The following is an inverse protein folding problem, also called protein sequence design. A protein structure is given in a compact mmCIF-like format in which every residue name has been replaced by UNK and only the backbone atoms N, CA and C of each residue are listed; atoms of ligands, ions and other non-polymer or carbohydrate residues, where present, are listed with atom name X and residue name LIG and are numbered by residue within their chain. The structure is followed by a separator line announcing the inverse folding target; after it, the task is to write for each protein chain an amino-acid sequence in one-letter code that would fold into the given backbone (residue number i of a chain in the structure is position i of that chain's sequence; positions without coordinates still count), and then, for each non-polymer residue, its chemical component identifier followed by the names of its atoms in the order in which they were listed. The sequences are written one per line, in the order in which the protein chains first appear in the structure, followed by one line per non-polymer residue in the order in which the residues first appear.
data_IF_330794242250
#
_entry.id   IF_330794242250
#
_cell.length_a   1.000
_cell.length_b   1.000
_cell.length_c   1.000
_cell.angle_alpha   90.00
_cell.angle_beta   90.00
_cell.angle_gamma   90.00
#
_symmetry.space_group_name_H-M   'P 1'
#
loop_
_entity.id
_entity.type
_entity.pdbx_description
1 polymer ?
#
# COMPACT_ATOMS: atom_id res chain seq x y z
N UNK A 1 0.68 15.57 18.11
CA UNK A 1 0.48 15.42 16.22
C UNK A 1 0.41 16.12 15.58
N UNK A 2 0.67 16.73 13.73
CA UNK A 2 0.63 17.29 13.20
C UNK A 2 0.09 16.78 12.42
N UNK A 3 -1.43 17.48 12.40
CA UNK A 3 -2.52 16.21 11.40
C UNK A 3 -3.31 17.80 10.59
N UNK A 4 -3.81 17.18 9.20
CA UNK A 4 -5.21 18.29 8.40
C UNK A 4 -5.51 17.12 7.50
N UNK A 5 -6.47 17.86 6.91
CA UNK A 5 -7.20 17.26 5.87
C UNK A 5 -8.68 16.35 6.71
N UNK A 6 -9.56 16.46 5.94
CA UNK A 6 -10.95 15.71 6.10
C UNK A 6 -10.99 14.06 7.38
N UNK A 7 -11.65 14.66 8.31
CA UNK A 7 -11.40 14.04 9.57
C UNK A 7 -12.88 13.54 9.75
N UNK A 8 -13.60 13.05 8.63
CA UNK A 8 -14.66 11.66 8.15
C UNK A 8 -14.73 10.44 8.41
N UNK A 9 -13.80 10.06 9.56
CA UNK A 9 -13.56 8.57 9.46
C UNK A 9 -15.11 7.70 10.51
N UNK A 10 -16.26 7.10 9.76
CA UNK A 10 -17.22 6.18 10.31
C UNK A 10 -16.50 5.45 11.75
N UNK A 11 -16.40 5.43 12.50
CA UNK A 11 -16.13 5.23 13.81
C UNK A 11 -16.50 3.31 13.90
N UNK A 12 -17.53 3.44 13.62
CA UNK A 12 -18.31 1.68 13.16
C UNK A 12 -17.18 0.95 12.32
N UNK A 13 -16.54 0.98 11.24
CA UNK A 13 -15.89 -0.47 10.87
C UNK A 13 -14.40 0.42 10.65
N UNK A 14 -13.56 0.05 11.33
CA UNK A 14 -11.84 -0.29 11.23
C UNK A 14 -10.96 -1.35 10.09
N UNK A 15 -11.75 -0.82 9.28
CA UNK A 15 -11.52 -2.08 8.16
C UNK A 15 -9.55 -1.45 7.49
N UNK A 16 -8.55 -2.74 7.92
CA UNK A 16 -7.58 -1.81 7.55
C UNK A 16 -7.29 -1.82 6.51
N UNK A 17 -6.61 -0.99 6.38
CA UNK A 17 -6.18 -0.66 4.64
C UNK A 17 -4.91 -1.02 4.15
N UNK A 18 -4.17 -1.65 3.48
CA UNK A 18 -3.17 -1.58 2.90
C UNK A 18 -1.93 -0.01 3.28
N UNK A 19 -1.16 -0.36 3.29
CA UNK A 19 -0.20 0.93 3.19
C UNK A 19 0.81 -0.02 1.71
N UNK A 20 0.98 1.49 1.28
CA UNK A 20 1.54 1.12 0.05
C UNK A 20 3.04 2.64 0.01
N UNK A 21 4.09 2.60 -0.89
CA UNK A 21 5.06 3.24 -1.08
C UNK A 21 4.90 4.24 -2.49
N UNK A 22 4.59 5.38 -2.24
CA UNK A 22 4.52 6.15 -3.50
C UNK A 22 5.67 6.40 -4.32
N UNK A 23 5.51 6.67 -5.82
CA UNK A 23 6.36 6.69 -6.77
C UNK A 23 6.16 7.89 -7.50
N UNK A 24 6.62 9.03 -7.57
CA UNK A 24 7.99 9.15 -6.94
C UNK A 24 7.79 9.49 -5.11
N UNK A 25 8.56 9.00 -4.39
CA UNK A 25 8.96 8.91 -2.76
C UNK A 25 8.28 10.06 -2.38
N UNK A 26 8.86 11.30 -2.90
CA UNK A 26 8.21 12.71 -2.00
C UNK A 26 6.90 13.37 -2.52
N UNK A 27 6.58 12.36 -3.38
CA UNK A 27 5.61 13.05 -3.83
C UNK A 27 5.02 14.67 -4.31
N UNK A 28 6.33 15.16 -4.86
CA UNK A 28 6.30 16.09 -5.17
C UNK A 28 5.87 16.39 -6.92
N UNK A 29 5.24 15.14 -7.45
CA UNK A 29 4.86 15.68 -8.95
C UNK A 29 3.47 14.62 -9.21
N UNK A 30 2.63 14.17 -10.10
CA UNK A 30 1.88 12.96 -9.80
C UNK A 30 2.34 12.01 -9.64
N UNK A 31 1.73 11.03 -8.74
CA UNK A 31 2.18 9.29 -8.90
C UNK A 31 1.96 8.96 -9.79
N UNK A 32 2.98 8.34 -10.27
CA UNK A 32 2.55 6.84 -11.34
C UNK A 32 2.42 5.85 -10.84
N UNK A 33 1.83 4.86 -11.24
CA UNK A 33 1.13 3.54 -11.06
C UNK A 33 2.70 2.89 -11.54
N UNK A 34 3.40 2.81 -10.32
CA UNK A 34 4.73 1.79 -10.52
C UNK A 34 4.10 0.72 -9.50
N UNK A 35 3.40 -0.20 -10.57
CA UNK A 35 3.27 -1.35 -9.97
C UNK A 35 4.17 -2.35 -9.79
N UNK A 36 4.37 -2.28 -8.89
CA UNK A 36 5.81 -3.58 -8.89
C UNK A 36 4.68 -4.87 -8.87
N UNK A 37 3.05 -4.84 -8.64
CA UNK A 37 2.12 -5.54 -8.24
C UNK A 37 0.86 -5.54 -9.36
N UNK A 38 1.74 -5.11 -10.93
CA UNK A 38 0.64 -5.63 -12.02
C UNK A 38 0.05 -7.05 -12.28
N UNK A 39 -0.97 -7.20 -11.53
CA UNK A 39 -2.07 -8.21 -12.07
C UNK A 39 -1.87 -8.18 -14.13
N UNK A 40 -1.72 -8.45 -14.69
CA UNK A 40 -1.51 -8.04 -16.10
C UNK A 40 -3.25 -8.25 -16.56
N UNK A 41 -3.83 -8.52 -15.59
CA UNK A 41 -5.36 -8.49 -16.23
C UNK A 41 -6.40 -8.17 -15.59
N UNK A 42 -5.96 -7.03 -14.49
CA UNK A 42 -6.82 -5.97 -13.68
C UNK A 42 -6.18 -4.71 -14.02
N UNK A 43 -6.33 -3.72 -14.62
CA UNK A 43 -5.53 -2.07 -14.99
C UNK A 43 -5.97 -1.28 -13.74
N UNK A 44 -6.00 -1.45 -11.87
CA UNK A 44 -6.31 -1.35 -11.17
C UNK A 44 -5.20 -0.22 -10.60
N UNK A 45 -6.03 0.75 -10.28
CA UNK A 45 -5.05 2.11 -9.79
C UNK A 45 -4.16 1.64 -8.41
N UNK A 46 -2.99 1.65 -9.16
CA UNK A 46 -2.46 1.01 -7.32
C UNK A 46 -2.49 1.36 -5.88
N UNK A 47 -2.80 3.17 -6.20
CA UNK A 47 -2.96 3.58 -4.81
C UNK A 47 -4.65 4.16 -4.53
N UNK A 48 -5.08 3.45 -4.99
CA UNK A 48 -7.02 3.24 -4.80
C UNK A 48 -7.09 2.47 -4.06
N UNK A 49 -8.02 3.37 -2.46
CA UNK A 49 -8.45 3.01 -1.55
C UNK A 49 -7.68 2.35 -0.39
N UNK A 50 -6.05 2.42 -0.85
CA UNK A 50 -4.95 2.73 0.02
C UNK A 50 -4.23 3.78 0.85
N UNK A 51 -3.45 3.47 1.63
CA UNK A 51 -2.58 4.91 2.74
C UNK A 51 -1.21 4.79 1.75
N UNK A 52 -0.91 6.23 1.33
CA UNK A 52 0.62 6.17 0.89
C UNK A 52 1.02 6.85 1.57
N UNK A 53 2.44 5.89 1.64
CA UNK A 53 3.60 6.44 2.22
C UNK A 53 4.09 7.53 0.96
N UNK A 54 4.96 8.39 2.43
CA UNK A 54 5.64 9.54 1.23
C UNK A 54 7.03 10.16 1.98
N UNK A 55 8.13 10.67 1.59
CA UNK A 55 8.66 11.47 2.61
C UNK A 55 8.47 12.95 2.21
N UNK A 56 8.95 13.57 3.68
CA UNK A 56 9.35 15.11 4.00
C UNK A 56 10.57 15.55 2.78
N UNK A 57 10.24 17.02 2.04
CA UNK A 57 11.15 17.64 1.23
C UNK A 57 10.76 17.68 0.58
N UNK A 58 11.32 19.12 -0.47
CA UNK A 58 10.79 19.41 -2.08
C UNK A 58 9.91 20.12 -2.17
N UNK A 59 8.75 20.02 -1.67
CA UNK A 59 7.56 20.56 -2.02
C UNK A 59 6.76 20.48 -0.72
N UNK A 60 5.67 21.12 -0.50
CA UNK A 60 4.76 21.62 0.32
C UNK A 60 3.70 20.48 0.63
N UNK A 61 3.61 20.35 2.29
CA UNK A 61 2.31 19.30 2.16
C UNK A 61 0.91 19.22 1.79
N UNK A 62 1.11 20.09 0.99
CA UNK A 62 -0.33 20.17 0.85
C UNK A 62 -0.80 19.96 -0.93
N UNK A 63 0.39 20.19 -0.99
CA UNK A 63 0.57 19.27 -2.65
C UNK A 63 0.82 18.09 -2.80
N UNK A 64 1.76 17.43 -1.80
CA UNK A 64 1.88 15.94 -1.97
C UNK A 64 0.52 15.60 -1.32
N UNK A 65 -0.25 15.85 -0.83
CA UNK A 65 -1.81 15.63 -0.35
C UNK A 65 -2.71 15.57 -1.22
N UNK A 66 -2.43 16.61 -2.68
CA UNK A 66 -3.17 17.04 -3.45
C UNK A 66 -2.59 15.89 -4.75
N UNK A 67 -1.69 15.13 -4.64
CA UNK A 67 -0.91 13.97 -5.85
C UNK A 67 -1.76 13.10 -5.50
N UNK A 68 -1.71 12.52 -3.75
CA UNK A 68 -2.13 11.40 -3.50
C UNK A 68 -3.74 11.44 -3.21
N UNK A 69 -4.62 12.47 -2.97
CA UNK A 69 -5.64 12.62 -3.16
C UNK A 69 -6.32 12.15 -4.61
N UNK A 70 -5.31 12.48 -5.71
CA UNK A 70 -5.44 12.52 -7.51
C UNK A 70 -5.28 11.01 -7.55
N UNK A 71 -4.47 10.54 -6.78
CA UNK A 71 -4.51 8.98 -7.33
C UNK A 71 -5.48 8.11 -6.29
N UNK A 72 -6.24 8.65 -6.04
CA UNK A 72 -7.42 7.60 -5.28
C UNK A 72 -7.54 7.17 -3.93
N UNK A 73 -6.02 7.95 -2.97
CA UNK A 73 -5.38 6.86 -1.78
C UNK A 73 -6.60 7.43 -1.06
N UNK A 74 -6.78 6.64 -0.01
CA UNK A 74 -7.55 6.55 1.49
C UNK A 74 -6.93 7.44 2.40
N UNK A 75 -5.70 7.83 2.80
CA UNK A 75 -4.81 8.42 3.29
C UNK A 75 -3.36 8.97 2.94
N UNK A 76 -2.41 9.87 3.38
CA UNK A 76 -1.29 10.16 3.11
C UNK A 76 -0.62 10.02 4.95
N UNK A 77 0.57 9.25 4.50
CA UNK A 77 1.40 8.90 5.68
C UNK A 77 2.37 9.58 4.74
N UNK A 78 2.94 11.02 5.72
CA UNK A 78 4.06 11.79 5.89
C UNK A 78 5.49 11.44 6.81
N UNK A 79 6.08 10.60 6.16
CA UNK A 79 7.80 10.56 7.02
C UNK A 79 8.58 11.82 6.85
N UNK A 80 8.70 11.77 8.32
CA UNK A 80 9.75 13.69 8.41
C UNK A 80 11.31 12.99 7.72
N UNK A 81 11.65 13.85 7.36
CA UNK A 81 12.97 14.26 6.92
C UNK A 81 14.23 13.98 7.68
N UNK A 82 13.60 14.61 9.21
CA UNK A 82 14.61 15.15 10.56
C UNK A 82 14.12 14.39 11.68
N UNK A 83 15.22 13.75 12.60
CA UNK A 83 14.65 13.32 13.55
C UNK A 83 14.69 14.02 14.54
N UNK A 84 13.47 13.98 15.53
CA UNK A 84 13.31 15.16 16.49
C UNK A 84 12.12 15.81 16.16
N UNK A 85 12.33 16.67 15.12
CA UNK A 85 11.36 17.99 14.96
C UNK A 85 9.97 17.66 14.20
N UNK A 86 9.03 17.53 14.90
CA UNK A 86 7.60 17.57 14.49
C UNK A 86 7.45 18.68 14.21
N UNK A 87 6.92 19.18 12.93
CA UNK A 87 6.52 20.46 12.35
C UNK A 87 4.91 20.37 12.05
N UNK A 88 4.48 21.01 12.54
CA UNK A 88 3.12 21.45 11.93
C UNK A 88 3.00 21.51 10.88
N UNK A 89 1.54 20.97 10.26
CA UNK A 89 1.54 20.74 8.86
C UNK A 89 0.56 22.06 8.61
N UNK A 90 1.27 23.38 8.54
CA UNK A 90 0.61 24.20 8.14
C UNK A 90 -0.08 23.79 6.28
N UNK A 91 -0.89 25.12 6.31
CA UNK A 91 -1.07 25.41 4.54
C UNK A 91 -0.12 26.16 4.93
N UNK A 92 0.23 26.39 3.23
CA UNK A 92 0.97 27.16 1.89
C UNK A 92 0.64 28.31 2.24
N UNK A 93 -0.64 29.31 2.74
CA UNK A 93 -1.28 30.14 2.79
C UNK A 93 -2.22 30.04 0.96
N UNK A 94 -2.21 29.50 0.90
CA UNK A 94 -3.03 29.00 -0.38
C UNK A 94 -4.85 28.85 0.04
N UNK A 95 -5.11 28.78 0.99
CA UNK A 95 -6.38 28.19 1.33
C UNK A 95 -6.93 26.63 0.93
N UNK A 96 -5.75 25.97 0.02
CA UNK A 96 -6.14 24.80 -0.38
C UNK A 96 -6.06 23.77 0.17
N UNK A 97 -5.81 23.94 1.70
CA UNK A 97 -5.66 23.00 2.72
C UNK A 97 -7.39 22.23 2.92
N UNK A 98 -8.16 23.38 2.62
CA UNK A 98 -9.85 23.02 2.46
C UNK A 98 -10.18 21.78 1.61
N UNK A 99 -9.43 21.82 0.74
CA UNK A 99 -10.11 21.15 -0.63
C UNK A 99 -9.31 19.63 -0.29
N UNK A 100 -8.22 18.78 0.87
CA UNK A 100 -7.75 18.08 1.11
C UNK A 100 -8.47 16.95 1.42
N UNK A 101 -9.11 16.51 1.19
CA UNK A 101 -10.74 15.20 1.81
C UNK A 101 -9.81 13.98 2.02
N UNK A 102 -8.61 13.56 1.99
CA UNK A 102 -8.16 12.51 2.40
C UNK A 102 -7.05 12.71 3.81
N UNK A 103 -7.27 11.96 4.81
CA UNK A 103 -6.88 12.37 6.15
C UNK A 103 -4.80 11.95 5.65
N UNK A 104 -4.18 12.75 6.23
CA UNK A 104 -2.86 13.35 6.19
C UNK A 104 -1.87 13.29 7.89
N UNK A 105 -1.09 12.53 7.66
CA UNK A 105 -0.28 12.21 9.34
C UNK A 105 1.31 12.38 9.03
N UNK A 106 1.83 13.07 9.60
CA UNK A 106 3.01 13.46 9.84
C UNK A 106 3.87 12.56 10.93
N UNK A 107 4.56 11.61 10.65
CA UNK A 107 5.25 10.75 11.56
C UNK A 107 7.07 10.80 11.52
N UNK A 108 7.19 10.36 12.73
CA UNK A 108 9.29 10.84 13.04
C UNK A 108 9.57 9.88 12.34
N UNK A 109 11.13 10.13 11.73
CA UNK A 109 12.20 9.80 10.52
C UNK A 109 12.39 8.51 10.70
N UNK A 110 12.64 7.96 12.61
CA UNK A 110 12.80 6.93 13.07
C UNK A 110 12.02 5.90 12.98
N UNK A 111 10.76 5.86 13.26
CA UNK A 111 9.32 5.10 12.97
C UNK A 111 9.22 4.81 11.07
N UNK A 112 8.88 5.78 10.70
CA UNK A 112 8.93 6.10 9.00
C UNK A 112 9.75 4.99 8.03
N UNK A 113 11.42 5.29 8.81
CA UNK A 113 12.38 4.35 8.32
C UNK A 113 11.98 2.92 8.17
N UNK A 114 11.46 2.23 9.94
CA UNK A 114 11.06 1.34 10.10
C UNK A 114 10.00 0.44 9.20
N UNK A 115 8.98 1.37 8.82
CA UNK A 115 8.07 1.15 8.03
C UNK A 115 8.46 0.66 6.76
N UNK A 116 9.23 1.71 6.28
CA UNK A 116 9.70 2.01 4.57
C UNK A 116 10.86 0.42 4.90
N UNK A 117 11.44 -0.14 5.30
CA UNK A 117 12.10 -1.19 5.61
C UNK A 117 11.65 -2.26 5.54
N UNK A 118 10.67 -2.65 6.35
CA UNK A 118 9.68 -3.56 6.05
C UNK A 118 9.03 -3.53 5.16
N UNK A 119 8.34 -2.25 3.85
CA UNK A 119 7.84 -2.52 3.17
C UNK A 119 8.78 -2.97 2.18
N UNK A 120 9.98 -2.60 1.82
CA UNK A 120 10.54 -2.90 0.77
C UNK A 120 11.21 -4.47 0.95
N UNK A 121 11.12 -5.14 2.48
CA UNK A 121 11.74 -6.78 2.67
C UNK A 121 10.11 -6.74 1.97
N UNK A 122 9.42 -6.62 2.52
CA UNK A 122 8.16 -7.66 1.81
C UNK A 122 7.82 -7.57 0.33
N UNK A 123 8.13 -6.20 -0.60
CA UNK A 123 8.14 -6.17 -2.03
C UNK A 123 9.14 -7.16 -2.36
N UNK A 124 10.57 -7.03 -1.84
CA UNK A 124 11.48 -8.53 -2.47
C UNK A 124 11.12 -9.67 -2.38
N UNK A 125 10.34 -9.80 -1.24
CA UNK A 125 9.73 -11.67 -1.21
C UNK A 125 8.91 -11.75 -2.42
N UNK A 126 7.88 -11.04 -2.52
CA UNK A 126 6.72 -11.03 -3.51
C UNK A 126 6.77 -11.46 -4.88
N UNK A 127 8.30 -9.95 -4.98
CA UNK A 127 9.05 -10.37 -6.64
C UNK A 127 9.78 -11.84 -6.13
N UNK A 128 10.22 -12.27 -5.50
CA UNK A 128 11.28 -13.60 -5.38
C UNK A 128 9.86 -14.85 -5.83
N UNK A 129 9.05 -14.59 -5.29
CA UNK A 129 8.06 -15.58 -5.30
C UNK A 129 7.08 -15.54 -6.87
N UNK A 130 7.16 -14.69 -6.63
CA UNK A 130 6.51 -14.41 -8.53
C UNK A 130 7.62 -15.18 -9.66
N UNK A 131 8.36 -14.83 -9.00
CA UNK A 131 10.04 -15.45 -10.14
C UNK A 131 10.14 -16.62 -9.96
N UNK A 132 9.62 -17.75 -8.53
CA UNK A 132 9.57 -18.87 -8.64
C UNK A 132 8.28 -19.12 -9.62
N UNK A 133 7.25 -19.07 -9.38
CA UNK A 133 5.66 -19.49 -9.82
C UNK A 133 5.84 -19.00 -11.40
N UNK A 134 6.63 -17.98 -12.25
CA UNK A 134 7.26 -18.08 -13.52
C UNK A 134 8.42 -19.13 -13.96
N UNK A 135 9.10 -19.42 -13.19
CA UNK A 135 10.40 -20.52 -13.39
C UNK A 135 9.51 -21.96 -13.03
N UNK A 136 8.20 -22.12 -12.09
CA UNK A 136 7.67 -23.24 -12.35
C UNK A 136 7.28 -23.41 -14.09
N UNK A 137 6.15 -22.39 -14.26
CA UNK A 137 5.38 -22.75 -15.35
C UNK A 137 6.09 -22.81 -16.56
N UNK A 138 7.77 -22.82 -16.93
CA UNK A 138 8.43 -22.61 -17.83
C UNK A 138 9.48 -23.90 -17.61
N UNK A 139 9.42 -25.06 -16.38
CA UNK A 139 9.61 -26.38 -16.55
C UNK A 139 9.03 -26.88 -17.94
N UNK A 140 10.41 -27.43 -18.92
CA UNK A 140 9.56 -28.04 -20.15
C UNK A 140 8.81 -29.32 -19.32
N UNK A 141 7.29 -29.75 -20.18
CA UNK A 141 7.19 -30.82 -19.92
C UNK A 141 7.76 -31.41 -20.82
N UNK A 142 7.88 -32.58 -19.95
CA UNK A 142 9.59 -33.97 -20.35
C UNK A 142 7.84 -34.80 -21.71
N UNK A 143 8.10 -35.23 -22.72
CA UNK A 143 7.45 -35.68 -23.57
C UNK A 143 7.21 -37.57 -23.01
N UNK A 144 7.00 -37.69 -21.57
CA UNK A 144 6.99 -38.98 -21.57
C UNK A 144 7.15 -39.34 -20.09
N UNK A 145 6.15 -38.45 -19.18
CA UNK A 145 5.89 -38.65 -17.60
C UNK A 145 4.41 -38.29 -17.81
N UNK A 146 3.48 -38.45 -18.32
CA UNK A 146 2.04 -38.09 -18.63
C UNK A 146 1.38 -39.16 -17.64
N UNK A 147 1.91 -40.21 -17.46
CA UNK A 147 1.24 -41.32 -17.11
C UNK A 147 0.93 -41.76 -15.39
N UNK A 148 2.18 -41.17 -14.97
CA UNK A 148 2.30 -41.38 -13.51
C UNK A 148 1.76 -40.52 -12.86
N UNK A 149 1.90 -39.16 -13.17
CA UNK A 149 1.16 -38.24 -12.13
C UNK A 149 -0.39 -37.58 -12.51
N UNK A 150 -0.73 -38.68 -12.92
CA UNK A 150 -2.44 -38.53 -13.07
C UNK A 150 -3.23 -38.75 -12.23
N UNK A 151 -2.17 -39.58 -11.06
CA UNK A 151 -2.67 -40.55 -9.77
C UNK A 151 -2.40 -39.60 -8.62
N UNK A 152 -1.56 -38.79 -8.68
CA UNK A 152 -0.80 -38.31 -7.51
C UNK A 152 -0.92 -36.35 -7.42
N UNK A 153 -2.67 -35.96 -7.20
CA UNK A 153 -2.55 -34.32 -7.08
C UNK A 153 -2.20 -34.01 -6.00
N UNK A 154 -0.80 -33.53 -6.31
CA UNK A 154 -0.51 -32.61 -5.12
C UNK A 154 -0.37 -31.04 -5.78
N UNK A 155 -1.54 -30.43 -4.87
CA UNK A 155 -1.99 -29.29 -5.13
C UNK A 155 -1.10 -28.61 -4.30
N UNK A 156 -0.05 -27.52 -4.54
CA UNK A 156 0.52 -26.94 -3.50
C UNK A 156 -0.43 -25.67 -3.27
N UNK A 157 -0.68 -25.60 -1.65
CA UNK A 157 -1.84 -25.25 -1.76
C UNK A 157 -1.29 -23.66 -1.11
N UNK A 158 -1.58 -22.77 -2.16
CA UNK A 158 -1.11 -21.43 -2.00
C UNK A 158 -2.29 -20.92 -1.57
N UNK A 159 -2.07 -21.17 0.25
CA UNK A 159 -3.65 -20.35 0.94
C UNK A 159 -3.30 -19.07 0.82
N UNK A 160 -4.37 -18.23 -0.71
CA UNK A 160 -4.82 -17.09 -0.43
C UNK A 160 -5.84 -17.19 0.72
N UNK A 161 -5.35 -16.23 1.53
CA UNK A 161 -6.12 -15.89 2.93
C UNK A 161 -7.09 -14.70 2.15
N UNK A 162 -8.17 -15.80 1.84
CA UNK A 162 -9.76 -15.18 1.89
C UNK A 162 -9.71 -14.19 2.86
N UNK A 163 -10.21 -12.90 2.85
CA UNK A 163 -10.57 -12.10 3.41
C UNK A 163 -11.75 -12.78 4.06
N UNK A 164 -11.93 -13.00 5.68
CA UNK A 164 -13.30 -13.47 6.19
C UNK A 164 -13.15 -11.83 7.23
N UNK A 165 -14.37 -11.18 7.30
CA UNK A 165 -15.16 -10.70 7.78
C UNK A 165 -16.37 -11.03 8.81
N UNK A 166 -16.05 -12.19 9.05
CA UNK A 166 -16.76 -13.26 9.83
C UNK A 166 -17.52 -12.16 11.08
N UNK A 167 -18.31 -11.62 10.88
CA UNK A 167 -19.48 -11.27 11.63
C UNK A 167 -19.66 -12.75 12.94
N UNK A 168 -18.85 -12.04 14.43
CA UNK A 168 -19.02 -13.23 15.32
C UNK A 168 -20.95 -12.55 15.75
N UNK A 169 -22.03 -13.58 14.73
CA UNK A 169 -22.59 -13.95 16.19
C UNK A 169 -22.70 -14.80 17.07
N UNK A 170 -22.30 -14.15 18.29
CA UNK A 170 -22.61 -15.38 19.45
C UNK A 170 -24.18 -15.71 19.52
N UNK A 171 -24.76 -16.90 19.21
CA UNK A 171 -25.89 -17.54 20.43
C UNK A 171 -25.38 -18.35 20.79
N UNK A 172 -25.12 -18.69 22.27
CA UNK A 172 -25.83 -19.92 22.80
C UNK A 172 -26.70 -20.02 23.64
N UNK A 173 -27.65 -21.75 23.21
CA UNK A 173 -28.74 -21.49 24.53
C UNK A 173 -28.17 -21.66 25.72
#
# INVERSE_FOLDING_TARGET
MAQFGAFYVNTNCKIPKEVVLAYPIDACSPLQNHSTYVDESNSENHYKDKLVLVTRGQCAFIQKALYVEQAGAAGMIVVNSENGEMHLMSDDGTDAGNLIRIPCVLIPYDRGQQIMYYMELRNQEIEREKQREVKMQNVPTSPNMDNLFSSIWIRPKVTAALGYCSTLDFHFF
#
